data_IF_939480355709
#
_entry.id   IF_939480355709
#
_cell.length_a   1.000
_cell.length_b   1.000
_cell.length_c   1.000
_cell.angle_alpha   90.00
_cell.angle_beta   90.00
_cell.angle_gamma   90.00
#
_symmetry.space_group_name_H-M   'P 1'
#
loop_
_entity.id
_entity.type
_entity.pdbx_description
1 polymer ?
#
# COMPACT_ATOMS: atom_id res chain seq x y z
N UNK A 1 6.95 -25.12 -22.21
CA UNK A 1 7.63 -24.51 -23.49
C UNK A 1 8.56 -23.02 -23.34
N UNK A 2 9.50 -22.83 -23.79
CA UNK A 2 10.15 -21.62 -23.15
C UNK A 2 9.88 -20.56 -24.64
N UNK A 3 9.35 -19.29 -24.11
CA UNK A 3 9.29 -18.72 -24.94
C UNK A 3 9.48 -17.15 -24.79
N UNK A 4 10.25 -16.26 -26.24
CA UNK A 4 10.55 -15.09 -25.62
C UNK A 4 9.42 -13.84 -25.68
N UNK A 5 9.55 -13.51 -24.64
CA UNK A 5 8.57 -12.36 -24.51
C UNK A 5 9.32 -10.85 -24.00
N UNK A 6 8.75 -10.04 -24.64
CA UNK A 6 9.01 -8.62 -24.20
C UNK A 6 9.93 -8.30 -22.94
N UNK A 7 9.49 -9.01 -21.64
CA UNK A 7 10.45 -9.13 -20.59
C UNK A 7 11.31 -9.84 -20.15
N UNK A 8 11.84 -10.58 -21.80
CA UNK A 8 12.95 -12.01 -21.44
C UNK A 8 11.97 -13.18 -21.94
N UNK A 9 13.18 -14.24 -21.45
CA UNK A 9 12.48 -15.62 -22.04
C UNK A 9 11.79 -15.99 -20.58
N UNK A 10 10.52 -16.68 -21.02
CA UNK A 10 9.97 -16.90 -19.71
C UNK A 10 9.11 -18.35 -20.19
N UNK A 11 9.31 -19.44 -19.19
CA UNK A 11 8.30 -21.05 -19.55
C UNK A 11 7.09 -20.99 -19.38
N UNK A 12 6.40 -21.39 -20.12
CA UNK A 12 4.90 -21.97 -20.22
C UNK A 12 4.35 -23.05 -20.25
N UNK A 13 3.05 -23.41 -19.57
CA UNK A 13 2.72 -24.50 -20.17
C UNK A 13 1.13 -24.63 -19.82
N UNK A 14 0.38 -25.23 -21.01
CA UNK A 14 -0.59 -25.74 -21.33
C UNK A 14 -1.72 -25.68 -19.41
N UNK A 15 -2.53 -24.99 -19.18
CA UNK A 15 -3.08 -25.21 -17.70
C UNK A 15 -2.46 -23.54 -17.02
N UNK A 16 -1.49 -23.05 -17.49
CA UNK A 16 -0.82 -22.08 -17.01
C UNK A 16 -1.71 -20.79 -16.85
N UNK A 17 -2.03 -19.86 -15.51
CA UNK A 17 -2.10 -18.68 -15.98
C UNK A 17 -1.47 -17.96 -16.06
N UNK A 18 -1.98 -16.49 -17.06
CA UNK A 18 -1.19 -16.06 -17.84
C UNK A 18 -1.93 -14.48 -17.63
N UNK A 19 -1.45 -13.23 -18.32
CA UNK A 19 -1.71 -12.05 -18.13
C UNK A 19 -0.84 -11.01 -19.50
N UNK A 20 -1.82 -10.90 -20.21
CA UNK A 20 -1.44 -9.49 -21.17
C UNK A 20 -1.07 -8.15 -20.87
N UNK A 21 -0.32 -7.89 -21.00
CA UNK A 21 0.66 -6.75 -20.61
C UNK A 21 0.38 -5.32 -21.93
N UNK A 22 -0.29 -5.76 -23.03
CA UNK A 22 -0.03 -4.17 -23.95
C UNK A 22 -1.86 -4.47 -25.08
N UNK A 23 -2.88 -3.40 -24.62
CA UNK A 23 -3.45 -3.73 -25.37
C UNK A 23 -3.67 -3.94 -27.01
N UNK A 24 -4.57 -4.74 -27.68
CA UNK A 24 -4.68 -5.26 -28.44
C UNK A 24 -5.86 -5.58 -29.17
N UNK A 25 -5.87 -4.22 -29.98
CA UNK A 25 -7.80 -4.36 -30.53
C UNK A 25 -7.83 -5.86 -31.63
N UNK A 26 -6.94 -5.94 -32.17
CA UNK A 26 -7.31 -6.80 -33.46
C UNK A 26 -7.86 -8.13 -32.29
N UNK A 27 -6.88 -8.72 -31.17
CA UNK A 27 -7.62 -9.31 -29.99
C UNK A 27 -8.68 -9.51 -29.32
N UNK A 28 -8.97 -7.96 -29.79
CA UNK A 28 -10.04 -7.72 -28.40
C UNK A 28 -9.53 -7.65 -26.78
N UNK A 29 -7.98 -7.75 -26.64
CA UNK A 29 -7.47 -7.94 -24.80
C UNK A 29 -7.04 -6.50 -24.73
N UNK A 30 -7.11 -6.17 -22.89
CA UNK A 30 -6.86 -5.07 -22.50
C UNK A 30 -5.62 -5.83 -21.79
N UNK A 31 -4.36 -5.03 -21.74
CA UNK A 31 -3.53 -4.50 -20.45
C UNK A 31 -4.25 -5.14 -19.44
N UNK A 32 -4.10 -6.44 -18.51
CA UNK A 32 -4.29 -6.66 -17.42
C UNK A 32 -5.43 -7.96 -17.87
N UNK A 33 -5.83 -7.92 -18.71
CA UNK A 33 -6.71 -9.15 -19.03
C UNK A 33 -6.03 -10.79 -18.87
N UNK A 34 -6.30 -11.33 -17.88
CA UNK A 34 -6.25 -12.27 -17.44
C UNK A 34 -7.08 -14.15 -18.18
N UNK A 35 -6.00 -14.85 -18.28
CA UNK A 35 -6.71 -16.16 -18.86
C UNK A 35 -5.45 -17.24 -18.20
N UNK A 36 -6.41 -18.49 -19.38
CA UNK A 36 -5.30 -19.67 -19.01
C UNK A 36 -5.08 -20.23 -20.39
N UNK A 37 -3.98 -20.44 -20.05
CA UNK A 37 -2.79 -21.30 -21.34
C UNK A 37 -3.91 -22.43 -22.04
N UNK A 38 -4.49 -22.40 -23.33
CA UNK A 38 -5.28 -24.05 -23.59
C UNK A 38 -4.20 -24.69 -24.00
N UNK A 39 -3.37 -23.63 -25.18
CA UNK A 39 -2.01 -24.79 -25.92
C UNK A 39 -0.75 -23.18 -26.27
N UNK A 40 0.11 -24.02 -25.56
CA UNK A 40 1.73 -22.95 -26.05
C UNK A 40 2.46 -23.87 -26.86
N UNK A 41 3.07 -23.16 -27.79
CA UNK A 41 4.34 -23.67 -29.04
C UNK A 41 5.07 -22.27 -29.13
N UNK A 42 6.27 -22.90 -29.66
CA UNK A 42 7.48 -21.82 -29.98
C UNK A 42 6.85 -20.41 -30.90
N UNK A 43 5.43 -20.97 -31.51
CA UNK A 43 4.98 -19.67 -32.70
C UNK A 43 4.39 -19.39 -32.02
N UNK A 44 3.16 -19.69 -31.43
CA UNK A 44 1.82 -19.47 -31.53
C UNK A 44 1.19 -19.57 -29.99
N UNK A 45 -0.02 -19.25 -29.16
CA UNK A 45 -0.53 -19.85 -28.53
C UNK A 45 -1.89 -19.22 -28.31
N UNK A 46 -2.41 -20.05 -28.12
CA UNK A 46 -3.98 -20.43 -27.66
C UNK A 46 -4.35 -20.43 -26.18
N UNK A 47 -5.04 -19.32 -25.73
CA UNK A 47 -5.82 -19.16 -23.84
C UNK A 47 -7.00 -18.56 -23.82
N UNK A 48 -7.54 -19.56 -22.84
CA UNK A 48 -9.02 -18.63 -22.66
C UNK A 48 -8.73 -18.13 -21.80
N UNK A 49 -9.95 -16.55 -21.86
CA UNK A 49 -9.31 -15.63 -20.99
C UNK A 49 -10.57 -15.43 -19.73
N UNK A 50 -10.90 -14.88 -18.84
CA UNK A 50 -11.76 -15.04 -17.89
C UNK A 50 -13.61 -14.51 -18.26
N UNK A 51 -13.61 -13.89 -19.17
CA UNK A 51 -14.70 -13.71 -19.93
C UNK A 51 -15.58 -14.46 -21.18
N UNK A 52 -14.49 -15.56 -21.04
CA UNK A 52 -14.89 -16.71 -21.61
C UNK A 52 -14.57 -17.16 -22.97
N UNK A 53 -13.85 -16.32 -23.57
CA UNK A 53 -13.52 -15.80 -24.89
C UNK A 53 -12.02 -16.92 -25.21
N UNK A 54 -12.11 -17.44 -26.44
CA UNK A 54 -10.72 -18.28 -26.97
C UNK A 54 -10.18 -17.23 -27.79
N UNK A 55 -8.64 -17.34 -27.25
CA UNK A 55 -8.15 -15.98 -28.68
C UNK A 55 -6.40 -16.43 -29.01
N UNK A 56 -6.50 -17.06 -30.11
CA UNK A 56 -5.13 -17.57 -30.99
C UNK A 56 -4.47 -15.90 -31.36
N UNK A 57 -2.89 -16.31 -31.23
CA UNK A 57 -1.95 -15.25 -31.70
C UNK A 57 -0.67 -16.19 -31.92
N UNK A 58 -0.09 -15.01 -32.76
CA UNK A 58 1.15 -15.76 -33.15
C UNK A 58 2.32 -14.76 -31.91
N UNK A 59 3.39 -15.39 -32.10
CA UNK A 59 4.52 -14.94 -30.59
C UNK A 59 4.71 -13.93 -31.21
N UNK A 60 5.03 -14.28 -32.59
CA UNK A 60 5.82 -12.87 -33.55
C UNK A 60 5.35 -11.49 -33.31
N UNK A 61 3.93 -11.33 -33.48
CA UNK A 61 2.97 -10.44 -33.89
C UNK A 61 2.53 -9.25 -32.45
N UNK A 62 2.66 -10.89 -31.27
CA UNK A 62 1.81 -10.29 -29.79
C UNK A 62 2.80 -10.97 -28.68
N UNK A 63 4.15 -10.58 -28.45
CA UNK A 63 4.98 -11.18 -26.96
C UNK A 63 4.84 -10.49 -25.48
N UNK A 64 4.15 -9.50 -25.66
CA UNK A 64 3.58 -8.60 -24.09
C UNK A 64 2.75 -9.67 -23.39
N UNK A 65 3.05 -10.66 -23.34
CA UNK A 65 2.40 -11.62 -22.09
C UNK A 65 3.47 -11.78 -20.85
N UNK A 66 2.88 -12.09 -19.68
CA UNK A 66 3.58 -12.85 -18.42
C UNK A 66 2.66 -13.71 -17.90
N UNK A 67 3.31 -14.13 -16.67
CA UNK A 67 2.66 -15.30 -15.51
C UNK A 67 1.66 -14.75 -14.87
N UNK A 68 0.27 -14.94 -14.86
CA UNK A 68 -1.03 -14.28 -14.17
C UNK A 68 -1.73 -14.74 -12.64
N UNK A 69 -0.48 -15.73 -12.09
CA UNK A 69 -0.96 -15.81 -10.67
C UNK A 69 -0.55 -15.39 -9.64
N UNK A 70 0.53 -14.09 -9.77
CA UNK A 70 0.58 -13.18 -9.00
C UNK A 70 0.33 -11.74 -9.32
N UNK A 71 0.26 -10.46 -9.14
CA UNK A 71 0.60 -9.29 -9.80
C UNK A 71 0.55 -8.35 -8.47
N UNK A 72 1.67 -7.49 -8.66
CA UNK A 72 1.37 -6.33 -7.79
C UNK A 72 0.22 -5.34 -7.80
N UNK A 73 -0.19 -4.87 -7.12
CA UNK A 73 -1.46 -3.88 -6.56
C UNK A 73 -1.83 -2.84 -7.84
N UNK A 74 -0.39 -1.82 -7.72
CA UNK A 74 -0.49 -1.36 -9.03
C UNK A 74 -0.55 -1.67 -10.50
N UNK A 75 -0.45 -2.95 -10.56
CA UNK A 75 -0.86 -3.93 -12.04
C UNK A 75 -1.90 -4.26 -12.15
N UNK A 76 -3.02 -4.48 -10.50
CA UNK A 76 -4.14 -4.93 -10.52
C UNK A 76 -5.24 -3.45 -10.64
N UNK A 77 -4.43 -2.60 -11.08
CA UNK A 77 -5.79 -1.28 -10.85
C UNK A 77 -6.42 -0.99 -12.33
N UNK A 78 -7.75 -0.86 -11.71
CA UNK A 78 -8.78 -1.37 -13.15
C UNK A 78 -9.48 -2.30 -13.47
N UNK A 79 -8.13 -3.58 -12.86
CA UNK A 79 -8.87 -5.50 -12.88
C UNK A 79 -10.09 -5.51 -12.11
N UNK A 80 -10.82 -5.93 -12.67
CA UNK A 80 -12.01 -7.02 -11.79
C UNK A 80 -12.11 -8.31 -11.63
N UNK A 81 -11.63 -9.22 -10.93
CA UNK A 81 -11.63 -10.60 -10.91
C UNK A 81 -12.72 -11.52 -9.79
N UNK A 82 -13.05 -12.66 -10.15
CA UNK A 82 -14.23 -13.41 -9.15
C UNK A 82 -13.56 -13.24 -7.87
N UNK A 83 -12.26 -13.69 -7.42
CA UNK A 83 -11.86 -13.94 -6.17
C UNK A 83 -10.41 -13.06 -6.29
N UNK A 84 -9.97 -12.48 -5.34
CA UNK A 84 -8.61 -12.25 -4.70
C UNK A 84 -7.86 -12.81 -3.59
N UNK A 85 -6.64 -12.89 -3.78
CA UNK A 85 -5.69 -12.98 -3.14
C UNK A 85 -4.74 -12.28 -2.57
N UNK A 86 -4.94 -11.38 -1.65
CA UNK A 86 -3.78 -10.28 -0.90
C UNK A 86 -3.11 -10.91 0.29
N UNK A 87 -1.79 -10.71 -0.35
CA UNK A 87 -0.99 -10.34 0.77
C UNK A 87 -0.42 -9.10 0.80
N UNK A 88 -0.38 -8.80 2.41
CA UNK A 88 -0.34 -7.41 3.02
C UNK A 88 0.82 -7.74 3.40
N UNK A 89 1.47 -6.15 2.86
CA UNK A 89 3.32 -6.05 3.07
C UNK A 89 3.12 -4.80 4.19
N UNK A 90 4.15 -4.50 5.08
CA UNK A 90 3.96 -3.02 5.53
C UNK A 90 4.50 -2.12 4.56
N UNK A 91 4.87 -2.05 3.52
CA UNK A 91 4.50 -1.05 2.27
C UNK A 91 3.43 -0.61 1.97
N UNK A 92 2.35 -1.11 2.29
CA UNK A 92 0.78 -0.88 1.99
C UNK A 92 0.58 0.22 2.52
N UNK A 93 -0.56 0.98 2.38
CA UNK A 93 -1.09 2.42 2.97
C UNK A 93 -2.57 2.03 2.41
N UNK A 94 -3.52 3.14 2.85
CA UNK A 94 -4.72 3.20 2.50
C UNK A 94 -5.33 3.31 0.93
N UNK A 95 -4.58 3.49 0.33
CA UNK A 95 -4.51 3.63 -1.32
C UNK A 95 -4.40 2.18 -1.72
N UNK A 96 -3.52 1.73 -1.13
CA UNK A 96 -2.99 0.40 -1.58
C UNK A 96 -3.56 -0.83 -1.26
N UNK A 97 -4.46 -0.27 -0.31
CA UNK A 97 -5.50 -1.19 0.91
C UNK A 97 -6.34 -1.42 0.23
N UNK A 98 -6.85 -0.06 -0.29
CA UNK A 98 -8.53 0.03 -1.20
C UNK A 98 -8.81 -0.89 -2.66
N UNK A 99 -7.04 -0.24 -3.34
CA UNK A 99 -6.95 -1.15 -4.59
C UNK A 99 -7.32 -2.56 -4.38
N UNK A 100 -6.33 -3.10 -3.80
CA UNK A 100 -6.31 -4.53 -3.42
C UNK A 100 -7.53 -5.37 -3.10
N UNK A 101 -8.41 -4.66 -1.87
CA UNK A 101 -9.71 -5.26 -1.30
C UNK A 101 -10.85 -5.10 -2.29
N UNK A 102 -10.75 -4.11 -3.51
CA UNK A 102 -11.83 -3.66 -4.42
C UNK A 102 -11.84 -4.15 -5.66
N UNK A 103 -10.69 -5.05 -5.91
CA UNK A 103 -10.93 -5.85 -7.27
C UNK A 103 -11.53 -7.20 -7.34
N UNK A 104 -12.06 -7.44 -6.36
CA UNK A 104 -12.89 -8.80 -6.26
C UNK A 104 -14.62 -8.67 -6.45
N UNK A 105 -15.55 -9.56 -7.29
CA UNK A 105 -16.72 -9.63 -7.72
C UNK A 105 -17.52 -10.53 -6.28
N UNK A 106 -16.90 -11.74 -6.01
CA UNK A 106 -17.69 -12.48 -5.24
C UNK A 106 -17.11 -12.54 -3.69
N UNK A 107 -16.10 -12.47 -3.42
CA UNK A 107 -15.10 -12.54 -2.51
C UNK A 107 -13.28 -12.48 -2.25
N UNK A 108 -12.90 -11.78 -1.20
CA UNK A 108 -11.12 -11.79 -0.95
C UNK A 108 -10.76 -12.49 0.11
N UNK A 109 -9.77 -12.68 0.04
CA UNK A 109 -8.90 -13.44 1.37
C UNK A 109 -7.47 -12.69 1.33
N UNK A 110 -6.97 -12.11 2.66
CA UNK A 110 -6.22 -11.47 2.83
C UNK A 110 -5.35 -12.33 3.83
N UNK A 111 -3.89 -12.46 3.90
CA UNK A 111 -2.78 -13.29 3.99
C UNK A 111 -1.58 -12.16 4.97
N UNK A 112 -1.26 -11.90 5.67
CA UNK A 112 -0.12 -11.39 5.77
C UNK A 112 0.54 -12.17 7.02
N UNK A 113 1.75 -12.58 7.08
CA UNK A 113 3.02 -12.63 7.74
C UNK A 113 2.64 -12.09 9.63
N UNK A 114 3.23 -13.19 10.47
CA UNK A 114 3.47 -12.74 11.85
C UNK A 114 4.44 -12.00 11.69
N UNK A 115 5.63 -12.20 11.44
CA UNK A 115 7.17 -11.70 11.45
C UNK A 115 6.83 -9.90 10.84
N UNK A 116 6.13 -9.78 9.67
CA UNK A 116 5.18 -8.30 9.53
C UNK A 116 4.63 -7.86 10.46
N UNK A 117 3.58 -7.97 10.62
CA UNK A 117 2.71 -7.80 11.43
C UNK A 117 2.08 -8.76 12.80
N UNK A 118 2.86 -8.60 13.68
CA UNK A 118 2.58 -9.31 14.95
C UNK A 118 1.09 -9.62 15.64
N UNK A 119 0.15 -8.47 15.35
CA UNK A 119 -1.14 -8.18 16.15
C UNK A 119 -1.59 -7.18 14.34
N UNK A 120 -3.25 -7.62 14.54
CA UNK A 120 -4.01 -7.27 13.77
C UNK A 120 -4.15 -5.92 13.63
N UNK A 121 -4.12 -4.61 15.34
CA UNK A 121 -4.12 -4.02 14.81
C UNK A 121 -2.98 -3.07 14.15
N UNK A 122 -1.49 -4.11 14.83
CA UNK A 122 -0.75 -3.10 13.61
C UNK A 122 -0.70 -3.41 11.77
N UNK A 123 -1.54 -4.78 11.46
CA UNK A 123 -1.77 -4.50 10.12
C UNK A 123 -3.09 -2.87 9.50
N UNK A 124 -4.07 -2.91 10.68
CA UNK A 124 -5.00 -2.34 10.76
C UNK A 124 -4.19 -0.80 10.29
N UNK A 125 -3.40 -0.52 11.18
CA UNK A 125 -2.91 0.90 11.67
C UNK A 125 -2.09 0.84 9.70
N UNK A 126 -1.21 0.00 9.44
CA UNK A 126 -0.49 0.23 8.42
C UNK A 126 -1.53 -0.04 7.39
N UNK A 127 -2.84 -0.33 7.17
CA UNK A 127 -3.61 -0.03 5.86
C UNK A 127 -4.49 0.88 5.72
N UNK A 128 -4.78 1.39 7.07
CA UNK A 128 -5.22 2.88 6.93
C UNK A 128 -4.10 3.96 7.37
N UNK A 129 -2.97 3.93 7.03
CA UNK A 129 -1.98 4.84 7.15
C UNK A 129 -2.58 5.79 5.71
N UNK A 130 -2.56 7.37 6.05
CA UNK A 130 -2.60 7.75 4.82
C UNK A 130 -0.97 8.00 4.50
N UNK A 131 -0.55 7.70 3.14
CA UNK A 131 0.79 8.73 2.76
C UNK A 131 0.37 9.35 1.54
N UNK A 132 -0.05 11.01 1.91
CA UNK A 132 -0.17 11.68 0.95
C UNK A 132 1.34 11.74 -0.05
N UNK A 133 0.93 11.54 -1.38
CA UNK A 133 2.24 11.77 -1.95
C UNK A 133 2.05 13.95 -2.00
N UNK A 134 2.71 13.99 -0.87
CA UNK A 134 3.29 15.35 -0.96
C UNK A 134 3.09 15.87 -2.37
N UNK A 135 2.57 17.27 -3.24
CA UNK A 135 2.99 17.62 -4.48
C UNK A 135 3.70 18.51 -3.78
N UNK A 136 4.86 19.02 -4.88
CA UNK A 136 5.71 20.08 -4.95
C UNK A 136 4.92 21.06 -4.93
N UNK A 137 3.94 21.70 -4.81
CA UNK A 137 3.12 22.79 -4.76
C UNK A 137 2.63 23.06 -2.82
N UNK A 138 2.44 22.01 -2.60
CA UNK A 138 1.85 22.14 -0.94
C UNK A 138 3.30 22.49 -0.04
N UNK A 139 4.60 22.24 -0.75
CA UNK A 139 5.67 23.00 0.15
C UNK A 139 5.71 24.50 0.31
N UNK A 140 5.40 25.58 -1.30
CA UNK A 140 4.40 26.81 -1.27
C UNK A 140 3.96 27.46 -0.23
N UNK A 141 3.54 26.62 0.86
CA UNK A 141 2.14 27.45 1.22
C UNK A 141 2.66 26.73 3.57
N UNK A 142 3.48 26.14 3.28
CA UNK A 142 3.94 25.36 4.70
C UNK A 142 5.14 25.74 5.52
N UNK A 143 4.63 26.42 6.60
CA UNK A 143 6.34 26.05 7.55
C UNK A 143 6.79 25.21 7.73
N UNK A 144 8.07 25.31 6.77
CA UNK A 144 9.27 23.95 7.03
C UNK A 144 9.61 22.96 8.45
N UNK A 145 9.45 24.05 9.16
CA UNK A 145 10.03 23.59 10.59
C UNK A 145 8.98 22.98 11.34
N UNK A 146 7.43 23.46 10.97
CA UNK A 146 6.46 22.70 12.11
C UNK A 146 5.76 21.09 11.65
N UNK A 147 6.20 20.85 10.17
CA UNK A 147 5.76 20.01 9.44
C UNK A 147 6.64 18.73 9.74
N UNK A 148 8.22 18.95 9.76
CA UNK A 148 9.31 18.26 10.21
C UNK A 148 9.37 17.31 11.66
N UNK A 149 8.43 18.39 12.60
CA UNK A 149 8.24 17.77 13.86
C UNK A 149 7.36 17.23 13.97
N UNK A 150 6.38 17.38 13.76
CA UNK A 150 5.08 16.34 13.70
C UNK A 150 5.06 15.49 12.79
N UNK A 151 5.96 15.13 11.71
CA UNK A 151 6.13 13.88 10.98
C UNK A 151 7.47 12.99 11.67
N UNK A 152 7.80 13.42 12.67
CA UNK A 152 8.96 12.68 13.54
C UNK A 152 7.84 12.33 15.23
N UNK A 153 7.17 12.66 15.38
CA UNK A 153 6.64 12.36 16.47
C UNK A 153 7.65 13.13 18.11
N UNK A 154 8.11 14.13 17.27
CA UNK A 154 9.11 14.75 18.42
C UNK A 154 7.68 15.72 19.77
N UNK A 155 7.51 15.16 20.44
CA UNK A 155 6.49 15.80 21.62
C UNK A 155 6.81 17.22 22.03
N UNK A 156 5.78 17.84 22.12
CA UNK A 156 6.32 19.22 22.36
C UNK A 156 7.43 19.23 24.01
N UNK A 157 7.00 18.75 24.67
CA UNK A 157 8.16 18.45 26.00
C UNK A 157 9.27 18.96 25.87
N UNK A 158 9.74 17.65 24.65
CA UNK A 158 11.68 17.67 24.55
C UNK A 158 12.02 18.93 24.16
N UNK A 159 11.39 19.72 22.68
CA UNK A 159 11.86 21.00 22.45
C UNK A 159 11.93 22.15 23.72
N UNK A 160 10.62 22.06 24.37
CA UNK A 160 10.17 23.34 25.43
C UNK A 160 11.88 22.79 26.51
N UNK A 161 12.23 21.74 26.92
CA UNK A 161 13.07 21.11 27.38
C UNK A 161 14.66 21.71 27.04
N UNK A 162 14.37 21.56 25.82
CA UNK A 162 15.61 21.73 25.35
C UNK A 162 16.23 23.42 24.52
N UNK A 163 14.82 24.05 24.48
CA UNK A 163 15.05 25.39 24.32
C UNK A 163 15.46 26.01 25.55
N UNK A 164 14.68 25.62 26.67
CA UNK A 164 15.09 26.18 28.00
C UNK A 164 16.01 26.01 28.87
N UNK A 165 16.70 24.92 28.01
CA UNK A 165 18.73 24.52 28.76
C UNK A 165 19.54 25.06 27.70
N UNK A 166 18.95 25.47 26.60
CA UNK A 166 20.21 26.53 25.75
C UNK A 166 19.53 28.30 26.41
N UNK A 167 18.88 28.54 26.79
CA UNK A 167 18.48 29.94 27.51
C UNK A 167 18.89 30.56 28.80
N UNK A 168 18.63 29.48 29.33
CA UNK A 168 19.02 30.04 30.99
C UNK A 168 20.06 29.34 31.34
N UNK A 169 21.24 30.76 32.40
CA UNK A 169 22.05 29.90 32.94
C UNK A 169 22.12 28.95 33.98
N UNK A 170 23.14 27.80 34.35
CA UNK A 170 23.53 26.76 35.22
C UNK A 170 22.29 26.84 36.25
N UNK A 171 22.64 28.10 36.86
CA UNK A 171 22.07 28.75 38.39
C UNK A 171 20.60 29.06 38.75
N UNK A 172 20.16 28.65 37.53
CA UNK A 172 18.57 28.96 37.25
C UNK A 172 17.89 27.90 37.28
N UNK A 173 19.16 26.48 37.00
CA UNK A 173 18.20 25.17 36.56
C UNK A 173 17.64 24.50 37.88
N UNK A 174 18.57 24.63 38.93
CA UNK A 174 18.02 24.12 40.30
C UNK A 174 16.28 24.80 40.63
N UNK A 175 15.93 26.15 40.59
CA UNK A 175 15.29 26.47 40.57
C UNK A 175 13.77 26.49 39.93
N UNK A 176 13.69 25.71 38.82
CA UNK A 176 12.68 25.61 37.92
C UNK A 176 12.54 24.11 37.59
N UNK A 177 13.16 23.27 38.36
CA UNK A 177 13.02 21.94 38.34
C UNK A 177 11.86 21.44 39.46
N UNK A 178 11.67 22.17 40.61
CA UNK A 178 10.34 21.95 41.41
C UNK A 178 9.22 22.18 40.72
N UNK A 179 9.11 23.58 39.72
CA UNK A 179 8.09 23.86 39.56
C UNK A 179 7.46 23.14 38.25
N UNK A 180 7.97 22.30 37.63
CA UNK A 180 7.87 21.35 36.61
C UNK A 180 6.88 20.38 37.20
N UNK A 181 7.61 19.71 37.87
CA UNK A 181 7.18 18.76 38.70
C UNK A 181 5.50 18.62 39.44
N UNK A 182 5.12 20.16 39.13
CA UNK A 182 3.67 20.24 39.59
C UNK A 182 2.31 20.65 38.81
N UNK A 183 2.85 20.41 37.83
CA UNK A 183 1.63 20.21 36.68
C UNK A 183 2.06 18.96 35.72
N UNK A 184 1.77 17.99 36.51
CA UNK A 184 1.05 16.65 36.03
C UNK A 184 0.81 15.38 36.37
N UNK A 185 -0.40 15.35 36.85
CA UNK A 185 -1.59 14.29 36.94
C UNK A 185 -2.97 14.53 37.49
N UNK A 186 -4.09 14.39 37.10
CA UNK A 186 -5.20 14.16 36.81
C UNK A 186 -6.12 13.77 38.38
N UNK A 187 -6.31 15.07 39.25
CA UNK A 187 -7.65 14.85 40.41
C UNK A 187 -8.97 14.52 39.70
N UNK A 188 -9.50 13.71 39.76
CA UNK A 188 -10.78 13.26 39.68
C UNK A 188 -11.60 13.76 41.60
N UNK A 189 -12.38 14.31 41.31
CA UNK A 189 -14.01 14.49 42.96
C UNK A 189 -14.77 15.03 42.17
N UNK A 190 -15.86 14.40 42.96
CA UNK A 190 -17.69 14.43 42.79
C UNK A 190 -17.94 15.90 42.97
N UNK A 191 -19.39 16.01 42.87
CA UNK A 191 -20.54 16.29 42.95
C UNK A 191 -20.53 17.49 44.25
N UNK A 192 -21.86 18.38 43.98
CA UNK A 192 -22.26 18.99 44.73
C UNK A 192 -22.55 20.39 44.41
N UNK A 193 -23.81 20.72 44.05
CA UNK A 193 -25.12 21.12 44.53
C UNK A 193 -24.97 22.68 45.20
N UNK A 194 -25.23 23.91 44.82
CA UNK A 194 -27.17 24.84 44.96
C UNK A 194 -27.09 25.64 44.46
N UNK A 195 -27.87 26.10 43.78
CA UNK A 195 -28.89 27.45 44.09
C UNK A 195 -28.27 28.60 43.23
N UNK A 196 -29.42 29.34 42.23
CA UNK A 196 -29.74 30.81 41.84
C UNK A 196 -31.19 30.87 41.58
#
# INVERSE_FOLDING_TARGET
VQVGVERGARNFASGDRFMFLRNERGLGVKNGTLGVIEEVTTQSMTVQTDDGRSVSFDLKDYAHIDHGYAATIHKAQGMTVDRTHVLATPGMDVHGSYVALTRHRDGMDMHYGSDDFATRERLLRTLSRDRAKDMVSDYDQIDPAQTFAERRGITFRQRVAEIVRRILPEKVRDRIGGLLDGLGAPGGAEAGQDRG
#
